data_IF_340226392355
#
_entry.id   IF_340226392355
#
_cell.length_a   1.000
_cell.length_b   1.000
_cell.length_c   1.000
_cell.angle_alpha   90.00
_cell.angle_beta   90.00
_cell.angle_gamma   90.00
#
_symmetry.space_group_name_H-M   'P 1'
#
loop_
_entity.id
_entity.type
_entity.pdbx_description
1 polymer ?
#
# COMPACT_ATOMS: atom_id res chain seq x y z
N UNK A 1 -6.94 -12.02 14.36
CA UNK A 1 -5.94 -11.49 13.87
C UNK A 1 -5.71 -10.78 12.61
N UNK A 2 -4.80 -9.71 12.42
CA UNK A 2 -5.05 -8.66 11.14
C UNK A 2 -4.43 -10.18 9.87
N UNK A 3 -5.12 -9.89 8.49
CA UNK A 3 -4.48 -9.91 7.71
C UNK A 3 -3.22 -10.44 7.19
N UNK A 4 -2.52 -10.79 6.87
CA UNK A 4 -0.94 -11.13 6.39
C UNK A 4 -1.03 -10.09 4.98
N UNK A 5 -0.73 -9.60 4.91
CA UNK A 5 -0.30 -8.69 3.46
C UNK A 5 0.68 -9.80 2.46
N UNK A 6 -0.17 -9.42 1.16
CA UNK A 6 0.49 -10.58 0.06
C UNK A 6 0.86 -9.24 -1.15
N UNK A 7 1.96 -9.88 -1.77
CA UNK A 7 3.00 -9.19 -2.44
C UNK A 7 2.34 -9.72 -3.62
N UNK A 8 1.70 -8.84 -4.59
CA UNK A 8 1.06 -8.19 -5.65
C UNK A 8 1.22 -7.69 -6.84
N UNK A 9 0.19 -7.51 -8.10
CA UNK A 9 0.42 -6.55 -9.40
C UNK A 9 -0.81 -6.08 -8.61
N UNK A 10 -0.79 -4.76 -8.89
CA UNK A 10 -1.92 -3.55 -9.36
C UNK A 10 -2.01 -3.31 -10.96
N UNK A 11 -3.13 -3.60 -11.40
CA UNK A 11 -2.72 -3.06 -12.74
C UNK A 11 -3.46 -1.82 -12.91
N UNK A 12 -3.47 -0.63 -12.36
CA UNK A 12 -3.97 0.54 -12.55
C UNK A 12 -2.66 1.78 -12.47
N UNK A 13 -2.86 2.76 -12.56
CA UNK A 13 -2.22 3.90 -12.65
C UNK A 13 -2.03 4.69 -11.30
N UNK A 14 -0.42 4.73 -11.00
CA UNK A 14 -0.28 5.40 -9.49
C UNK A 14 0.94 6.20 -9.84
N UNK A 15 1.11 7.24 -8.91
CA UNK A 15 2.65 8.12 -9.55
C UNK A 15 4.08 7.10 -9.08
N UNK A 16 3.61 6.23 -8.39
CA UNK A 16 4.66 5.33 -8.39
C UNK A 16 5.30 4.96 -10.06
N UNK A 17 4.17 4.90 -11.04
CA UNK A 17 4.39 4.06 -12.22
C UNK A 17 5.20 5.38 -12.90
N UNK A 18 5.16 6.25 -12.68
CA UNK A 18 5.73 7.87 -12.75
C UNK A 18 7.40 7.63 -12.25
N UNK A 19 6.74 7.37 -11.10
CA UNK A 19 8.23 7.68 -10.08
C UNK A 19 9.19 6.58 -10.37
N UNK A 20 9.01 5.40 -10.83
CA UNK A 20 9.92 4.29 -11.14
C UNK A 20 10.77 4.67 -12.75
N UNK A 21 9.82 5.33 -13.54
CA UNK A 21 10.72 5.67 -14.83
C UNK A 21 12.33 6.96 -14.32
N UNK A 22 12.18 7.59 -13.53
CA UNK A 22 12.99 8.24 -13.15
C UNK A 22 13.77 7.95 -12.08
N UNK A 23 13.64 7.15 -11.44
CA UNK A 23 14.37 6.45 -9.78
C UNK A 23 14.54 4.61 -9.92
N UNK A 24 15.38 4.05 -11.28
CA UNK A 24 15.00 2.65 -11.36
C UNK A 24 15.99 2.05 -10.90
N UNK A 25 16.75 2.45 -9.87
CA UNK A 25 17.65 2.21 -8.80
C UNK A 25 17.08 2.10 -7.10
N UNK A 26 15.92 2.86 -6.92
CA UNK A 26 15.41 2.57 -5.89
C UNK A 26 14.17 1.80 -5.75
N UNK A 27 13.90 0.33 -4.81
CA UNK A 27 12.91 -0.53 -4.67
C UNK A 27 11.41 0.46 -4.34
N UNK A 28 10.70 0.29 -4.92
CA UNK A 28 9.39 1.00 -4.88
C UNK A 28 8.10 -0.07 -4.24
N UNK A 29 7.36 0.15 -3.14
CA UNK A 29 6.08 -1.05 -2.78
C UNK A 29 5.15 0.25 -2.54
N UNK A 30 3.94 -0.33 -2.86
CA UNK A 30 2.29 0.35 -2.47
C UNK A 30 2.00 -0.47 -1.71
N UNK A 31 1.75 0.33 -0.41
CA UNK A 31 1.14 -0.54 0.59
C UNK A 31 -0.03 0.38 1.10
N UNK A 32 -1.77 0.04 0.82
CA UNK A 32 -3.01 0.90 1.58
C UNK A 32 -3.71 -0.35 2.33
N UNK A 33 -4.86 0.43 2.38
CA UNK A 33 -5.54 -0.18 3.50
C UNK A 33 -7.07 -0.50 2.81
N UNK A 34 -7.25 -1.89 2.89
CA UNK A 34 -8.53 -2.51 1.63
C UNK A 34 -8.34 -3.19 0.37
N UNK A 35 -9.33 -3.67 0.00
CA UNK A 35 -9.96 -3.52 -1.43
C UNK A 35 -8.92 -2.16 -2.74
N UNK A 36 -8.39 -2.65 -3.48
CA UNK A 36 -8.04 -1.29 -5.02
C UNK A 36 -9.39 -1.31 -5.16
N UNK A 37 -10.65 -2.38 -5.70
CA UNK A 37 -11.54 -2.46 -6.37
C UNK A 37 -12.75 -1.18 -5.45
N UNK A 38 -12.74 -1.32 -4.99
CA UNK A 38 -14.14 -0.56 -4.00
C UNK A 38 -13.58 1.07 -4.25
N UNK A 39 -12.48 1.68 -5.17
CA UNK A 39 -12.24 3.20 -5.26
C UNK A 39 -13.21 3.35 -6.14
N UNK A 40 -13.41 4.55 -6.86
CA UNK A 40 -14.30 5.62 -7.69
C UNK A 40 -15.80 5.21 -7.46
N UNK A 41 -15.86 4.29 -5.96
CA UNK A 41 -17.38 3.49 -6.36
C UNK A 41 -18.31 4.49 -5.28
N UNK A 42 -19.65 4.95 -5.39
CA UNK A 42 -20.53 5.66 -4.57
C UNK A 42 -20.53 5.43 -3.02
N UNK A 43 -20.35 3.97 -3.17
CA UNK A 43 -20.03 3.88 -1.83
C UNK A 43 -18.83 3.02 -1.31
N UNK A 44 -17.55 3.55 -1.78
CA UNK A 44 -16.21 3.82 -1.38
C UNK A 44 -16.15 3.72 0.20
N UNK A 45 -15.36 2.83 0.58
CA UNK A 45 -14.81 2.68 2.04
C UNK A 45 -13.85 2.28 2.79
N UNK A 46 -13.31 2.40 3.79
CA UNK A 46 -12.16 1.55 4.37
C UNK A 46 -13.18 0.68 5.65
N UNK A 47 -12.15 -0.13 6.77
CA UNK A 47 -12.21 -0.67 7.62
C UNK A 47 -11.35 -0.03 8.48
N UNK A 48 -12.06 -0.05 9.86
CA UNK A 48 -11.39 0.58 10.81
C UNK A 48 -10.04 -0.33 11.21
N UNK A 49 -9.99 -1.70 11.17
CA UNK A 49 -9.56 -2.42 11.12
C UNK A 49 -8.16 -2.62 10.01
N UNK A 50 -8.55 -2.60 8.92
CA UNK A 50 -7.40 -2.40 7.96
C UNK A 50 -6.35 -1.33 7.95
N UNK A 51 -7.45 -0.12 8.46
CA UNK A 51 -6.57 1.38 8.20
C UNK A 51 -5.74 1.09 9.03
N UNK A 52 -6.22 0.67 10.97
CA UNK A 52 -5.35 0.54 12.10
C UNK A 52 -4.27 -0.66 11.44
N UNK A 53 -4.58 -1.69 10.70
CA UNK A 53 -3.41 -2.75 10.81
C UNK A 53 -2.45 -2.28 9.42
N UNK A 54 -2.57 -1.11 8.80
CA UNK A 54 -1.43 -0.20 7.71
C UNK A 54 -0.87 0.40 8.04
N UNK A 55 -1.71 0.86 9.27
CA UNK A 55 -0.20 2.10 10.40
C UNK A 55 0.68 1.72 11.06
N UNK A 56 0.19 0.03 11.79
CA UNK A 56 0.84 -0.56 12.20
C UNK A 56 2.15 -1.03 11.92
N UNK A 57 1.69 -1.46 10.51
CA UNK A 57 2.84 -2.09 9.09
C UNK A 57 4.02 -0.90 8.78
N UNK A 58 3.79 0.36 8.34
CA UNK A 58 4.00 1.30 8.44
C UNK A 58 5.22 1.67 9.54
N UNK A 59 4.59 1.57 10.60
CA UNK A 59 5.46 2.20 12.20
C UNK A 59 6.48 0.62 12.55
N UNK A 60 6.48 0.03 11.65
CA UNK A 60 7.33 -1.13 11.94
C UNK A 60 8.60 -1.21 10.59
N UNK A 61 7.57 -1.22 9.45
CA UNK A 61 9.10 -1.12 8.12
C UNK A 61 9.66 0.28 8.26
N UNK A 62 9.22 1.09 8.30
CA UNK A 62 10.14 2.52 8.21
C UNK A 62 11.49 2.35 9.11
N UNK A 63 11.14 1.85 10.32
CA UNK A 63 12.59 2.18 11.47
C UNK A 63 13.45 1.15 10.70
N UNK A 64 12.99 -0.08 10.75
CA UNK A 64 13.70 -1.30 10.54
C UNK A 64 14.17 -1.22 8.68
N UNK A 65 13.68 -0.37 8.17
CA UNK A 65 14.45 0.33 6.36
C UNK A 65 15.73 0.71 7.36
N UNK A 66 15.85 1.78 7.87
CA UNK A 66 17.21 2.45 8.48
C UNK A 66 17.67 1.70 9.31
N UNK A 67 17.42 0.53 9.67
CA UNK A 67 18.48 -0.25 10.73
C UNK A 67 19.09 -1.08 9.83
#
# INVERSE_FOLDING_TARGET
GHATPELGVIHGATDASVFVKHHHDLPVILLGADDWNISHQVNEYTTLSSFEATIEAYKRLIPAFFE
#
